data_IF_545177004345
#
_entry.id   IF_545177004345
#
_cell.length_a   1.000
_cell.length_b   1.000
_cell.length_c   1.000
_cell.angle_alpha   90.00
_cell.angle_beta   90.00
_cell.angle_gamma   90.00
#
_symmetry.space_group_name_H-M   'P 1'
#
loop_
_entity.id
_entity.type
_entity.pdbx_description
1 polymer ?
#
# COMPACT_ATOMS: atom_id res chain seq x y z
N UNK A 1 -20.62 13.61 -1.04
CA UNK A 1 -19.72 14.09 -0.10
C UNK A 1 -18.61 14.70 -0.39
N UNK A 2 -18.22 16.33 -0.16
CA UNK A 2 -17.03 16.49 -0.27
C UNK A 2 -15.96 16.18 0.32
N UNK A 3 -15.03 15.70 0.40
CA UNK A 3 -13.58 15.99 1.21
C UNK A 3 -13.38 17.32 0.94
N UNK A 4 -13.07 17.90 1.74
CA UNK A 4 -12.64 19.57 1.40
C UNK A 4 -11.47 19.67 0.93
N UNK A 5 -11.18 21.01 0.21
CA UNK A 5 -10.71 20.80 -1.09
C UNK A 5 -9.09 20.82 -0.74
N UNK A 6 -8.43 21.06 0.30
CA UNK A 6 -7.01 21.44 0.86
C UNK A 6 -6.61 19.43 0.94
N UNK A 7 -7.58 18.73 0.40
CA UNK A 7 -7.18 17.23 1.26
C UNK A 7 -7.31 16.52 -0.39
N UNK A 8 -6.32 16.11 -0.84
CA UNK A 8 -5.71 15.18 -2.52
C UNK A 8 -4.96 14.06 -1.61
N UNK A 9 -5.44 12.82 -2.72
CA UNK A 9 -3.91 11.93 -2.32
C UNK A 9 -3.06 12.51 -3.36
N UNK A 10 -2.02 12.35 -3.12
CA UNK A 10 -0.60 12.23 -3.92
C UNK A 10 0.15 11.29 -4.05
N UNK A 11 -0.15 10.78 -5.28
CA UNK A 11 0.67 9.60 -5.08
C UNK A 11 2.10 9.64 -5.85
N UNK A 12 3.15 9.51 -5.22
CA UNK A 12 4.74 9.82 -6.21
C UNK A 12 5.15 8.30 -5.98
N UNK A 13 5.90 8.15 -7.32
CA UNK A 13 6.94 7.12 -7.69
C UNK A 13 8.28 7.46 -7.51
N UNK A 14 9.30 7.13 -6.63
CA UNK A 14 10.55 7.61 -6.50
C UNK A 14 11.25 6.42 -7.16
N UNK A 15 11.92 6.83 -7.96
CA UNK A 15 13.12 5.71 -8.57
C UNK A 15 12.80 4.43 -8.79
N UNK A 16 11.57 4.54 -9.90
CA UNK A 16 10.97 3.49 -10.57
C UNK A 16 10.31 1.94 -9.59
N UNK A 17 10.95 1.74 -8.63
CA UNK A 17 10.63 1.06 -7.50
C UNK A 17 9.64 1.12 -6.37
N UNK A 18 8.94 2.90 -6.23
CA UNK A 18 8.41 2.95 -5.05
C UNK A 18 7.36 3.56 -5.27
N UNK A 19 6.13 3.50 -4.55
CA UNK A 19 4.88 4.35 -4.82
C UNK A 19 4.71 4.61 -3.57
N UNK A 20 4.84 5.62 -3.12
CA UNK A 20 4.25 6.69 -1.73
C UNK A 20 2.59 6.99 -2.08
N UNK A 21 1.68 7.02 -1.17
CA UNK A 21 0.30 7.33 -1.23
C UNK A 21 0.44 8.59 -0.17
N UNK A 22 -0.09 9.62 -0.44
CA UNK A 22 0.27 10.72 0.54
C UNK A 22 -1.25 11.47 0.55
N UNK A 23 -2.15 11.26 2.10
CA UNK A 23 -3.75 11.62 1.82
C UNK A 23 -3.08 13.19 2.43
N UNK A 24 -3.62 14.01 2.58
CA UNK A 24 -3.57 15.35 3.21
C UNK A 24 -5.30 15.65 3.81
N UNK A 25 -5.10 15.55 5.55
CA UNK A 25 -6.09 15.95 6.50
C UNK A 25 -6.17 16.89 7.12
N UNK A 26 -6.78 17.58 7.75
CA UNK A 26 -6.41 18.74 8.34
C UNK A 26 -5.16 19.72 8.91
N UNK A 27 -4.55 19.69 7.36
CA UNK A 27 -3.10 19.82 7.44
C UNK A 27 -2.26 19.38 7.52
N UNK A 28 -2.25 17.59 7.88
CA UNK A 28 -1.53 16.83 7.98
C UNK A 28 -1.41 15.86 7.42
N UNK A 29 -0.53 15.66 6.85
CA UNK A 29 0.00 13.90 6.38
C UNK A 29 -0.28 12.70 6.69
N UNK A 30 -1.53 12.13 5.98
CA UNK A 30 -1.14 10.52 5.89
C UNK A 30 -0.44 9.94 5.07
N UNK A 31 0.52 9.03 5.40
CA UNK A 31 1.56 8.63 4.24
C UNK A 31 1.72 6.86 4.40
N UNK A 32 1.34 6.17 3.35
CA UNK A 32 1.27 4.57 3.41
C UNK A 32 2.99 4.96 2.87
N UNK A 33 3.06 3.65 2.91
CA UNK A 33 4.18 3.43 3.09
C UNK A 33 5.47 4.23 2.33
N UNK A 34 6.04 5.37 3.07
CA UNK A 34 6.63 6.13 2.78
C UNK A 34 8.12 5.95 1.98
N UNK A 35 8.49 6.47 0.80
CA UNK A 35 9.53 6.08 0.21
C UNK A 35 10.60 7.98 0.37
N UNK A 36 10.09 8.56 0.81
CA UNK A 36 10.50 10.05 0.76
C UNK A 36 10.43 10.78 2.04
N UNK A 37 11.33 11.88 2.23
CA UNK A 37 11.06 12.29 3.93
C UNK A 37 9.96 12.34 4.26
N UNK A 38 9.81 12.22 5.69
CA UNK A 38 8.32 11.84 6.27
C UNK A 38 8.21 13.64 7.67
N UNK A 39 7.23 14.29 6.98
CA UNK A 39 7.41 15.70 8.35
C UNK A 39 6.85 15.08 9.82
N UNK A 40 7.31 15.86 10.83
CA UNK A 40 7.54 14.78 11.74
C UNK A 40 5.64 15.42 12.29
N UNK A 41 5.17 15.58 12.11
CA UNK A 41 3.27 15.98 11.70
C UNK A 41 2.68 15.31 11.47
N UNK A 42 3.43 14.36 10.48
CA UNK A 42 2.81 13.04 9.48
C UNK A 42 2.72 11.80 10.11
N UNK A 43 0.99 11.21 9.71
CA UNK A 43 0.66 9.84 10.40
C UNK A 43 0.97 9.26 8.98
N UNK A 44 1.85 8.33 9.93
CA UNK A 44 2.50 7.19 8.69
C UNK A 44 2.08 5.42 9.10
N UNK A 45 1.58 5.35 7.98
CA UNK A 45 0.96 3.95 7.73
C UNK A 45 1.78 2.96 6.99
N UNK A 46 2.03 2.03 7.76
CA UNK A 46 2.77 0.73 6.79
C UNK A 46 1.67 -0.48 6.55
N UNK A 47 1.77 -0.89 5.16
CA UNK A 47 1.16 -1.87 5.06
C UNK A 47 1.85 -3.33 4.77
N UNK A 48 2.59 -3.23 5.26
CA UNK A 48 3.61 -5.17 5.50
C UNK A 48 5.12 -4.39 5.57
N UNK A 49 5.64 -5.31 6.33
CA UNK A 49 7.25 -5.61 6.57
C UNK A 49 8.13 -6.10 5.59
N UNK A 50 8.28 -5.14 4.41
CA UNK A 50 9.06 -5.29 3.42
C UNK A 50 9.77 -4.39 2.81
N UNK A 51 11.12 -4.14 2.70
CA UNK A 51 12.61 -2.99 2.70
C UNK A 51 11.78 -1.36 1.62
N UNK A 52 10.91 -1.63 0.84
CA UNK A 52 10.26 -1.09 0.26
C UNK A 52 8.99 0.30 0.47
N UNK A 53 8.84 -0.66 1.79
CA UNK A 53 7.68 -0.15 2.31
C UNK A 53 7.99 0.58 3.73
N UNK A 54 8.82 0.26 4.67
CA UNK A 54 9.56 0.71 5.68
C UNK A 54 10.61 1.54 5.62
N UNK A 55 11.48 1.36 4.59
CA UNK A 55 12.72 2.29 4.40
C UNK A 55 12.66 3.64 4.86
N UNK A 56 11.93 4.09 4.35
CA UNK A 56 11.76 5.85 4.56
C UNK A 56 11.75 6.37 6.12
N UNK A 57 10.90 5.36 6.13
CA UNK A 57 10.06 5.82 7.81
C UNK A 57 11.68 5.20 9.33
N UNK A 58 12.45 3.87 8.49
CA UNK A 58 13.29 3.70 9.87
C UNK A 58 14.55 4.93 9.17
N UNK A 59 14.51 5.15 8.08
CA UNK A 59 15.32 6.66 7.67
C UNK A 59 15.23 7.93 8.82
N UNK A 60 13.84 8.24 8.87
CA UNK A 60 13.24 9.11 9.73
C UNK A 60 13.87 8.97 10.88
N UNK A 61 12.93 8.13 11.59
CA UNK A 61 13.57 7.32 12.93
C UNK A 61 14.83 7.64 13.38
N UNK A 62 15.60 6.62 12.38
CA UNK A 62 17.59 7.02 12.80
C UNK A 62 17.80 8.32 13.17
N UNK A 63 17.37 8.75 11.90
CA UNK A 63 17.93 10.37 11.97
C UNK A 63 17.30 11.06 13.04
N UNK A 64 16.25 10.47 14.14
CA UNK A 64 15.87 11.62 15.05
C UNK A 64 14.56 12.18 14.92
N UNK A 65 13.94 11.97 14.09
CA UNK A 65 12.57 12.14 13.86
C UNK A 65 11.80 11.50 14.26
N UNK A 66 10.46 11.81 14.77
CA UNK A 66 9.31 10.97 15.50
C UNK A 66 8.06 10.97 14.98
N UNK A 67 8.16 10.47 14.43
CA UNK A 67 6.86 10.23 13.36
C UNK A 67 5.39 9.78 14.31
N UNK A 68 3.83 9.95 13.87
CA UNK A 68 3.48 9.08 14.30
C UNK A 68 3.11 7.71 13.34
N UNK A 69 3.18 6.60 14.20
CA UNK A 69 3.14 5.45 13.37
C UNK A 69 1.89 4.71 13.34
N UNK A 70 1.41 4.24 12.44
CA UNK A 70 0.56 3.25 12.25
C UNK A 70 1.04 1.56 11.82
N UNK A 71 1.49 0.84 12.37
CA UNK A 71 1.43 -0.70 11.79
C UNK A 71 1.31 -1.99 12.48
N UNK A 72 1.74 -3.03 11.91
CA UNK A 72 1.32 -4.08 12.59
C UNK A 72 2.23 -4.40 13.74
N UNK A 73 2.00 -5.26 15.49
CA UNK A 73 2.52 -5.73 16.02
C UNK A 73 4.20 -5.62 15.56
N UNK A 74 4.76 -6.39 14.64
CA UNK A 74 5.85 -6.74 14.65
C UNK A 74 6.46 -5.72 13.37
N UNK A 75 5.96 -4.70 12.96
CA UNK A 75 6.99 -3.39 12.62
C UNK A 75 7.45 -2.30 13.38
N UNK A 76 6.28 -2.20 14.68
CA UNK A 76 6.36 -1.29 15.58
C UNK A 76 7.35 -1.77 16.56
N UNK A 77 7.76 -3.26 17.03
CA UNK A 77 8.46 -4.00 17.96
C UNK A 77 9.97 -3.76 16.99
N UNK A 78 9.59 -3.52 15.51
CA UNK A 78 11.46 -3.77 15.37
C UNK A 78 11.84 -2.21 14.81
N UNK A 79 10.69 -1.04 14.80
CA UNK A 79 11.18 0.36 15.06
C UNK A 79 11.53 0.61 16.19
N UNK A 80 10.82 0.56 17.48
CA UNK A 80 11.28 0.47 18.80
C UNK A 80 12.75 0.11 18.89
N UNK A 81 13.09 -1.07 18.54
CA UNK A 81 14.93 -1.26 18.33
C UNK A 81 15.18 0.00 17.62
N UNK A 82 14.86 0.83 16.94
CA UNK A 82 15.64 1.78 16.16
C UNK A 82 15.72 3.39 16.32
N UNK A 83 14.44 3.61 17.01
CA UNK A 83 14.24 4.72 17.76
C UNK A 83 13.04 4.90 18.34
N UNK A 84 12.45 6.71 19.09
CA UNK A 84 11.54 6.65 19.30
C UNK A 84 10.58 7.11 18.19
N UNK A 85 9.39 6.67 18.59
CA UNK A 85 8.13 7.09 17.56
C UNK A 85 6.90 7.11 18.47
N UNK A 86 6.08 7.84 18.04
CA UNK A 86 4.74 8.17 18.20
C UNK A 86 3.58 7.13 18.07
N UNK A 87 2.58 6.86 18.72
CA UNK A 87 1.62 5.82 17.52
C UNK A 87 1.90 4.42 18.46
N UNK A 88 1.49 3.55 17.09
CA UNK A 88 1.60 1.88 17.53
C UNK A 88 0.73 1.22 17.05
N UNK A 89 0.68 -0.14 16.78
CA UNK A 89 -0.91 -1.29 16.36
C UNK A 89 -1.66 -0.71 16.35
N UNK A 90 -2.55 -0.53 15.34
CA UNK A 90 -4.01 -0.87 14.99
C UNK A 90 -4.95 -1.62 16.21
N UNK A 91 -5.96 -1.28 15.88
CA UNK A 91 -6.42 0.00 15.74
C UNK A 91 -6.78 0.99 16.61
N UNK A 92 -6.83 2.08 16.42
CA UNK A 92 -6.54 3.37 16.52
C UNK A 92 -7.13 4.13 16.17
N UNK A 93 -7.26 5.91 16.87
CA UNK A 93 -7.69 6.82 16.35
C UNK A 93 -7.07 7.83 16.84
N UNK A 94 -6.85 8.76 15.66
CA UNK A 94 -5.36 9.78 15.74
C UNK A 94 -6.12 10.73 14.83
N UNK A 95 -5.92 12.19 15.49
CA UNK A 95 -6.96 13.62 14.78
C UNK A 95 -8.34 13.38 14.74
N UNK A 96 -8.86 12.24 15.06
CA UNK A 96 -10.27 11.70 15.14
C UNK A 96 -10.50 10.62 14.02
N UNK A 97 -9.41 10.52 12.95
CA UNK A 97 -8.93 9.32 11.94
C UNK A 97 -9.17 8.28 12.87
N UNK A 98 -10.31 7.09 12.68
CA UNK A 98 -9.73 5.68 13.09
C UNK A 98 -8.98 4.81 12.05
N UNK A 99 -8.02 4.23 12.63
CA UNK A 99 -7.86 3.26 11.97
C UNK A 99 -7.61 1.97 12.47
N UNK A 100 -8.22 0.57 11.35
CA UNK A 100 -8.50 -0.44 11.41
C UNK A 100 -7.37 -1.80 10.54
N UNK A 101 -6.84 -2.27 10.81
CA UNK A 101 -6.22 -3.01 9.43
C UNK A 101 -7.07 -5.14 9.90
N UNK A 102 -6.25 -5.58 8.65
CA UNK A 102 -7.01 -6.82 8.53
C UNK A 102 -5.39 -7.08 7.62
N UNK A 103 -4.78 -8.45 8.25
CA UNK A 103 -3.63 -9.09 7.29
C UNK A 103 -4.50 -9.70 6.14
N UNK A 104 -3.57 -10.27 5.27
CA UNK A 104 -3.68 -11.03 3.83
C UNK A 104 -2.77 -11.48 3.89
N UNK A 105 -3.10 -12.65 2.86
CA UNK A 105 -1.64 -13.79 2.73
C UNK A 105 -1.06 -12.98 1.61
N UNK A 106 0.06 -12.60 1.54
CA UNK A 106 0.93 -11.87 0.40
C UNK A 106 0.87 -12.31 -1.19
N UNK A 107 0.67 -12.34 -2.23
CA UNK A 107 0.47 -13.31 -3.37
C UNK A 107 1.93 -13.67 -3.99
N UNK A 108 2.17 -14.72 -2.96
CA UNK A 108 3.56 -15.39 -3.18
C UNK A 108 3.30 -15.72 -4.73
N UNK A 109 4.41 -15.08 -5.74
CA UNK A 109 4.29 -15.58 -7.09
C UNK A 109 4.44 -16.80 -7.02
N UNK A 110 4.02 -17.54 -6.33
CA UNK A 110 4.22 -19.19 -6.66
C UNK A 110 5.61 -19.80 -6.64
N UNK A 111 6.71 -18.82 -7.17
CA UNK A 111 8.11 -19.12 -7.07
C UNK A 111 8.61 -19.75 -5.97
N UNK A 112 9.35 -20.50 -5.83
CA UNK A 112 10.29 -20.83 -4.96
C UNK A 112 11.23 -19.62 -5.21
N UNK A 113 11.78 -19.24 -4.04
CA UNK A 113 13.21 -18.44 -3.85
C UNK A 113 14.33 -18.46 -4.76
N UNK A 114 14.13 -19.53 -5.45
CA UNK A 114 15.63 -19.92 -6.45
C UNK A 114 15.28 -19.62 -8.00
N UNK A 115 14.08 -19.38 -8.32
CA UNK A 115 13.64 -18.78 -9.63
C UNK A 115 13.47 -17.28 -8.88
N UNK A 116 12.83 -16.55 -8.27
CA UNK A 116 12.81 -15.12 -7.58
C UNK A 116 14.82 -14.84 -8.18
N UNK A 117 15.58 -15.32 -7.36
CA UNK A 117 17.17 -15.19 -7.90
C UNK A 117 17.40 -15.00 -8.92
N UNK A 118 16.94 -16.46 -10.19
CA UNK A 118 17.03 -16.63 -11.40
C UNK A 118 16.46 -15.17 -12.08
N UNK A 119 15.49 -14.97 -11.71
CA UNK A 119 14.96 -13.38 -12.31
C UNK A 119 15.53 -12.17 -12.14
N UNK A 120 16.27 -12.01 -11.12
CA UNK A 120 17.17 -10.77 -10.71
C UNK A 120 18.24 -11.29 -10.88
N UNK A 121 18.88 -12.45 -11.05
CA UNK A 121 20.48 -12.71 -11.97
C UNK A 121 20.50 -12.57 -13.46
N UNK A 122 19.18 -13.16 -14.02
CA UNK A 122 18.77 -13.06 -15.60
C UNK A 122 18.76 -11.58 -15.73
N UNK A 123 18.56 -10.48 -15.39
CA UNK A 123 18.08 -9.27 -15.30
C UNK A 123 19.67 -8.49 -15.45
N UNK A 124 20.50 -9.45 -15.13
CA UNK A 124 22.16 -8.94 -15.03
C UNK A 124 22.43 -7.84 -13.64
N UNK A 125 21.37 -7.98 -12.88
CA UNK A 125 21.54 -6.77 -11.63
C UNK A 125 22.07 -7.52 -10.09
N UNK A 126 22.88 -8.42 -10.20
CA UNK A 126 23.12 -9.56 -8.95
C UNK A 126 23.41 -8.51 -7.93
N UNK A 127 23.89 -7.83 -7.88
CA UNK A 127 24.59 -6.96 -6.59
C UNK A 127 22.82 -6.12 -6.37
N UNK A 128 21.87 -5.71 -7.06
CA UNK A 128 20.62 -5.39 -6.45
C UNK A 128 20.08 -6.45 -5.93
N UNK A 129 20.13 -7.85 -6.33
CA UNK A 129 19.56 -8.66 -5.89
C UNK A 129 20.00 -8.89 -4.07
N UNK A 130 21.21 -8.74 -4.02
CA UNK A 130 22.19 -9.75 -2.81
C UNK A 130 21.73 -8.20 -2.19
N UNK A 131 21.78 -7.29 -2.75
CA UNK A 131 21.16 -5.63 -1.48
C UNK A 131 19.87 -5.83 -0.93
N UNK A 132 18.62 -6.37 -1.89
CA UNK A 132 17.56 -6.69 -1.58
C UNK A 132 17.37 -7.80 -0.27
N UNK A 133 18.18 -9.62 -0.98
CA UNK A 133 18.39 -9.96 -0.12
C UNK A 133 18.59 -9.85 1.68
N UNK A 134 19.96 -8.83 1.01
CA UNK A 134 20.39 -8.38 2.74
C UNK A 134 20.07 -7.66 3.67
N UNK A 135 18.71 -6.54 3.07
CA UNK A 135 17.97 -5.62 3.69
C UNK A 135 16.67 -6.46 4.02
N UNK A 136 15.96 -7.42 2.91
CA UNK A 136 15.05 -8.19 3.93
C UNK A 136 15.30 -9.16 4.64
N UNK A 137 16.81 -9.57 5.29
CA UNK A 137 17.28 -9.78 6.70
C UNK A 137 17.24 -9.53 7.39
N UNK A 138 16.93 -7.81 7.80
CA UNK A 138 17.33 -7.11 8.85
C UNK A 138 15.99 -6.44 8.69
N UNK A 139 14.53 -6.97 8.22
CA UNK A 139 13.05 -6.48 8.33
C UNK A 139 12.75 -7.30 9.11
N UNK A 140 11.66 -7.00 9.98
CA UNK A 140 10.36 -8.01 10.78
C UNK A 140 9.91 -8.84 9.71
N UNK A 141 8.98 -9.91 10.12
CA UNK A 141 8.65 -10.60 9.59
C UNK A 141 6.54 -10.97 10.21
N UNK A 142 6.73 -10.94 9.30
CA UNK A 142 4.81 -10.66 9.23
C UNK A 142 4.00 -10.72 7.76
N UNK A 143 3.14 -11.05 8.32
CA UNK A 143 1.92 -10.51 6.62
C UNK A 143 1.67 -9.07 6.35
N UNK A 144 1.43 -8.84 5.43
CA UNK A 144 1.06 -7.59 4.69
C UNK A 144 -0.61 -7.40 5.46
N UNK A 145 -0.78 -5.70 5.57
CA UNK A 145 -2.13 -5.12 6.16
C UNK A 145 -2.82 -4.43 5.12
N UNK A 146 -4.27 -5.09 4.78
CA UNK A 146 -5.07 -3.83 4.29
C UNK A 146 -5.25 -2.97 5.18
N UNK A 147 -5.73 -1.62 5.07
CA UNK A 147 -6.13 -0.60 5.68
C UNK A 147 -7.53 -0.02 5.72
N UNK A 148 -8.07 0.13 7.16
CA UNK A 148 -9.64 0.83 6.75
C UNK A 148 -9.49 2.51 7.34
N UNK A 149 -9.65 3.36 7.01
CA UNK A 149 -9.25 4.61 7.77
C UNK A 149 -10.64 5.47 7.62
N UNK A 150 -11.57 5.46 8.80
CA UNK A 150 -13.12 5.99 8.95
C UNK A 150 -12.83 7.51 9.34
N UNK A 151 -12.90 8.55 8.54
CA UNK A 151 -12.99 9.62 8.57
C UNK A 151 -14.29 10.79 9.68
N UNK A 152 -13.80 11.26 10.19
CA UNK A 152 -15.66 11.77 11.17
C UNK A 152 -15.87 12.84 9.90
N UNK A 153 -17.29 12.51 9.77
CA UNK A 153 -17.80 12.82 8.58
C UNK A 153 -18.02 13.42 7.54
N UNK A 154 -16.77 12.65 6.93
CA UNK A 154 -16.36 12.49 5.75
C UNK A 154 -15.87 11.17 4.47
N UNK A 155 -16.36 10.34 5.35
CA UNK A 155 -16.32 8.74 4.61
C UNK A 155 -15.62 7.98 4.96
N UNK A 156 -15.07 7.09 4.77
CA UNK A 156 -14.53 6.04 4.84
C UNK A 156 -13.00 5.55 3.14
N UNK A 157 -12.32 5.24 4.08
CA UNK A 157 -11.08 4.51 2.27
C UNK A 157 -10.78 3.30 2.93
N UNK A 158 -10.67 2.48 2.42
CA UNK A 158 -10.26 1.18 2.53
C UNK A 158 -9.03 1.06 1.33
N UNK A 159 -7.55 1.05 1.60
CA UNK A 159 -6.34 0.39 1.23
C UNK A 159 -6.08 -0.96 1.16
N UNK A 160 -6.53 -1.32 0.07
CA UNK A 160 -6.42 -3.14 -0.58
C UNK A 160 -5.05 -3.07 -0.78
N UNK A 161 -4.30 -2.50 -0.98
CA UNK A 161 -2.75 -2.54 -1.14
C UNK A 161 -2.95 -3.67 -2.40
N UNK A 162 -2.41 -4.70 -2.56
CA UNK A 162 -1.94 -5.98 -3.09
C UNK A 162 -2.40 -7.10 -2.86
N UNK A 163 -3.41 -6.90 -1.78
CA UNK A 163 -4.63 -8.07 -1.18
C UNK A 163 -5.18 -9.03 -2.41
N UNK A 164 -6.03 -8.46 -3.37
CA UNK A 164 -7.28 -9.14 -4.75
C UNK A 164 -5.95 -9.63 -5.53
N UNK A 165 -5.41 -11.12 -5.40
CA UNK A 165 -4.77 -11.21 -6.57
C UNK A 165 -5.74 -13.00 -6.80
N UNK A 166 -4.46 -13.86 -7.68
CA UNK A 166 -5.28 -15.29 -8.40
C UNK A 166 -5.58 -16.19 -6.39
N UNK A 167 -4.66 -15.85 -5.89
CA UNK A 167 -4.44 -16.88 -4.79
C UNK A 167 -5.36 -16.28 -3.36
N UNK A 168 -6.52 -15.17 -3.46
CA UNK A 168 -6.81 -15.07 -2.64
C UNK A 168 -8.66 -15.66 -2.68
N UNK A 169 -8.75 -16.13 -1.30
CA UNK A 169 -9.86 -16.81 -1.03
C UNK A 169 -11.40 -16.11 -0.52
N UNK A 170 -12.26 -16.99 -0.97
CA UNK A 170 -13.54 -16.34 -0.93
C UNK A 170 -13.86 -16.11 0.47
N UNK A 171 -13.60 -16.53 1.77
CA UNK A 171 -13.36 -16.58 3.04
C UNK A 171 -12.75 -15.37 3.61
N UNK A 172 -11.69 -14.96 3.50
CA UNK A 172 -10.63 -13.97 3.32
C UNK A 172 -11.78 -12.65 2.44
N UNK A 173 -12.18 -12.82 1.65
CA UNK A 173 -13.16 -11.29 0.93
C UNK A 173 -14.36 -11.58 1.76
N UNK A 174 -14.53 -12.45 2.27
CA UNK A 174 -15.94 -12.14 2.77
C UNK A 174 -16.29 -11.75 4.17
N UNK A 175 -15.05 -12.14 4.50
CA UNK A 175 -14.62 -11.57 6.45
C UNK A 175 -14.00 -10.06 5.84
N UNK A 176 -12.89 -9.00 5.16
CA UNK A 176 -13.02 -8.36 4.96
C UNK A 176 -13.54 -7.25 4.43
N UNK A 177 -14.40 -8.12 3.47
CA UNK A 177 -15.82 -6.94 3.26
C UNK A 177 -17.06 -6.71 4.37
N UNK A 178 -17.09 -8.00 5.11
CA UNK A 178 -17.59 -7.82 6.38
C UNK A 178 -17.03 -6.71 7.39
N UNK A 179 -16.15 -6.68 7.63
CA UNK A 179 -15.51 -5.73 8.60
C UNK A 179 -15.40 -4.58 8.13
N UNK A 180 -15.03 -4.16 6.71
CA UNK A 180 -14.90 -3.18 5.83
C UNK A 180 -15.54 -2.59 4.93
N UNK A 181 -16.73 -3.37 4.79
CA UNK A 181 -17.59 -3.59 3.79
C UNK A 181 -18.23 -1.87 3.27
N UNK A 182 -18.52 -1.35 1.63
CA UNK A 182 -18.99 0.33 1.67
C UNK A 182 -18.14 1.14 2.30
N UNK A 183 -16.66 1.06 1.97
CA UNK A 183 -16.04 2.17 1.86
C UNK A 183 -16.40 3.35 0.69
N UNK A 184 -16.01 4.17 1.05
CA UNK A 184 -16.51 5.08 -0.11
C UNK A 184 -15.38 4.93 -1.25
N UNK A 185 -14.19 4.60 -0.76
CA UNK A 185 -13.16 4.55 -1.78
C UNK A 185 -12.79 3.66 -1.62
N UNK A 186 -11.66 2.82 -2.23
CA UNK A 186 -11.02 1.60 -2.69
C UNK A 186 -9.89 2.26 -3.35
N UNK A 187 -8.22 1.95 -2.60
CA UNK A 187 -7.17 2.09 -2.97
C UNK A 187 -6.53 0.52 -3.48
N UNK A 188 -6.11 0.47 -4.44
CA UNK A 188 -5.45 -0.91 -4.78
C UNK A 188 -4.47 -0.42 -5.73
N UNK A 189 -3.45 -1.57 -5.21
CA UNK A 189 -2.52 -2.02 -6.33
C UNK A 189 -2.97 -3.20 -7.36
N UNK A 190 -2.19 -3.59 -7.78
CA UNK A 190 -2.01 -4.90 -8.95
C UNK A 190 -0.57 -5.16 -9.20
N UNK A 191 -0.17 -6.17 -8.78
CA UNK A 191 0.24 -6.94 -9.88
C UNK A 191 0.89 -7.63 -11.46
N UNK A 192 1.51 -7.61 -12.16
CA UNK A 192 1.51 -8.31 -13.84
C UNK A 192 1.10 -9.81 -13.06
N UNK A 193 -0.22 -9.86 -14.09
CA UNK A 193 -1.03 -11.49 -13.97
C UNK A 193 -2.01 -11.32 -12.87
N UNK A 194 -2.04 -10.92 -12.08
CA UNK A 194 -3.13 -10.55 -10.78
C UNK A 194 -4.27 -9.78 -10.97
N UNK A 195 -4.03 -9.10 -12.37
CA UNK A 195 -5.56 -8.35 -12.56
C UNK A 195 -6.93 -9.80 -12.56
N UNK A 196 -6.78 -10.57 -12.52
CA UNK A 196 -8.31 -11.36 -12.63
C UNK A 196 -8.01 -11.48 -11.33
N UNK A 197 -7.37 -11.35 -10.19
CA UNK A 197 -7.66 -11.86 -8.80
C UNK A 197 -8.97 -10.03 -8.20
N UNK A 198 -8.40 -9.12 -8.88
CA UNK A 198 -8.91 -7.98 -8.53
C UNK A 198 -10.16 -7.62 -9.59
N UNK A 199 -10.47 -8.28 -10.77
CA UNK A 199 -11.86 -8.50 -11.45
C UNK A 199 -12.93 -9.16 -10.56
N UNK A 200 -12.52 -10.22 -10.19
CA UNK A 200 -13.36 -11.62 -9.35
C UNK A 200 -13.85 -11.27 -8.29
N UNK A 201 -13.26 -10.06 -7.08
CA UNK A 201 -13.32 -9.76 -5.84
C UNK A 201 -13.66 -8.32 -5.58
N UNK A 202 -13.26 -7.02 -6.18
CA UNK A 202 -13.19 -5.92 -6.15
C UNK A 202 -14.60 -5.28 -6.15
N UNK A 203 -15.69 -5.99 -6.50
CA UNK A 203 -17.05 -5.76 -6.68
C UNK A 203 -17.66 -5.81 -5.24
N UNK A 204 -16.66 -6.82 -4.69
CA UNK A 204 -17.68 -7.63 -2.92
C UNK A 204 -17.41 -6.40 -2.11
N UNK A 205 -16.68 -5.18 -2.25
CA UNK A 205 -16.42 -4.37 -1.32
C UNK A 205 -17.34 -3.22 -1.27
N UNK A 206 -17.94 -2.60 -2.67
CA UNK A 206 -18.08 -1.52 -2.80
C UNK A 206 -17.21 -0.30 -3.36
N UNK A 207 -17.88 0.94 -3.42
CA UNK A 207 -17.46 2.19 -3.55
C UNK A 207 -16.40 2.31 -4.63
N UNK A 208 -15.81 3.38 -4.83
CA UNK A 208 -15.43 4.01 -6.00
C UNK A 208 -13.58 3.37 -6.09
N UNK A 209 -13.03 3.16 -7.35
CA UNK A 209 -11.69 2.29 -7.26
C UNK A 209 -11.27 3.29 -7.87
N UNK A 210 -9.84 3.22 -6.97
CA UNK A 210 -8.55 3.86 -7.46
C UNK A 210 -7.86 2.92 -7.82
N UNK A 211 -7.05 2.84 -9.12
CA UNK A 211 -6.29 1.50 -9.71
C UNK A 211 -4.81 2.50 -9.18
N UNK A 212 -4.19 1.70 -8.47
CA UNK A 212 -2.55 2.57 -8.39
C UNK A 212 -1.25 1.94 -9.46
N UNK A 213 -0.67 2.42 -10.25
CA UNK A 213 0.12 1.36 -10.89
C UNK A 213 2.05 1.48 -10.27
N UNK A 214 1.41 1.16 -8.40
CA UNK A 214 2.80 1.36 -8.09
C UNK A 214 3.96 0.30 -8.36
N UNK A 215 3.30 -1.28 -8.63
CA UNK A 215 3.87 -2.38 -8.51
C UNK A 215 4.93 -2.61 -9.79
N UNK A 216 3.98 -1.73 -10.91
CA UNK A 216 5.35 -1.80 -12.19
C UNK A 216 6.71 -1.95 -12.13
N UNK A 217 6.56 -0.37 -11.38
CA UNK A 217 7.97 0.31 -11.56
C UNK A 217 9.08 -0.65 -11.01
N UNK A 218 8.94 -1.31 -10.46
CA UNK A 218 9.99 -2.22 -10.06
C UNK A 218 10.26 -3.36 -11.41
N UNK A 219 8.96 -3.75 -11.54
CA UNK A 219 9.20 -4.54 -13.06
C UNK A 219 9.87 -3.85 -14.10
N UNK A 220 9.09 -2.48 -13.98
CA UNK A 220 10.38 -1.66 -15.55
C UNK A 220 11.68 -1.25 -15.24
N UNK A 221 12.19 -1.24 -13.79
CA UNK A 221 13.38 -1.49 -13.63
C UNK A 221 13.89 -2.01 -13.89
N UNK A 222 13.87 -3.49 -13.56
CA UNK A 222 14.03 -4.86 -14.08
C UNK A 222 14.15 -5.09 -15.39
N UNK A 223 13.23 -4.31 -16.31
CA UNK A 223 13.23 -4.71 -17.75
C UNK A 223 12.05 -6.11 -18.22
N UNK A 224 11.82 -6.54 -16.82
CA UNK A 224 10.16 -7.07 -16.79
C UNK A 224 9.09 -6.96 -17.70
N UNK A 225 8.26 -7.62 -18.02
CA UNK A 225 6.73 -6.97 -18.50
C UNK A 225 6.00 -6.65 -17.48
N UNK A 226 5.00 -5.63 -17.81
CA UNK A 226 4.51 -5.06 -16.74
C UNK A 226 3.26 -4.87 -17.39
N UNK A 227 2.18 -4.96 -16.60
CA UNK A 227 0.67 -4.76 -17.37
C UNK A 227 -0.01 -3.82 -16.92
N UNK A 228 -0.13 -3.04 -18.24
CA UNK A 228 -1.16 -1.73 -17.97
C UNK A 228 -2.18 -1.83 -17.41
N UNK A 229 -2.55 -0.61 -16.47
CA UNK A 229 -3.51 -0.62 -15.85
C UNK A 229 -4.81 -0.05 -16.34
N UNK A 230 -4.76 0.72 -17.36
CA UNK A 230 -5.76 1.30 -18.38
C UNK A 230 -6.52 -0.15 -18.94
N UNK A 231 -5.87 -0.92 -19.22
CA UNK A 231 -7.30 -2.22 -19.32
C UNK A 231 -8.22 -2.88 -18.51
N UNK A 232 -7.34 -3.14 -17.65
CA UNK A 232 -7.57 -3.27 -16.02
C UNK A 232 -9.31 -2.07 -15.58
N UNK A 233 -8.93 -0.82 -16.10
CA UNK A 233 -9.72 0.22 -15.62
C UNK A 233 -10.94 -0.08 -16.43
N UNK A 234 -10.87 -0.20 -17.94
CA UNK A 234 -12.00 -0.48 -18.72
C UNK A 234 -12.43 -1.88 -18.45
N UNK A 235 -12.31 -2.62 -18.33
CA UNK A 235 -13.09 -4.09 -17.97
C UNK A 235 -14.19 -3.76 -16.42
N UNK A 236 -13.43 -3.06 -15.81
CA UNK A 236 -14.01 -2.82 -13.90
C UNK A 236 -15.15 -1.50 -14.52
N UNK A 237 -14.77 -0.92 -15.48
CA UNK A 237 -15.74 0.29 -15.88
C UNK A 237 -16.99 -0.61 -16.17
N UNK A 238 -16.92 -1.52 -17.49
CA UNK A 238 -17.37 -1.88 -18.66
C UNK A 238 -18.43 -3.43 -17.36
N UNK A 239 -17.85 -3.51 -16.32
CA UNK A 239 -18.77 -4.36 -15.30
C UNK A 239 -19.56 -3.40 -14.37
N UNK A 240 -19.43 -2.13 -14.50
CA UNK A 240 -20.51 -1.28 -13.69
C UNK A 240 -19.63 -1.04 -12.30
N UNK A 241 -18.27 -1.10 -11.90
CA UNK A 241 -17.39 -0.72 -10.90
C UNK A 241 -16.72 1.01 -11.46
N UNK A 242 -17.50 2.38 -10.76
CA UNK A 242 -16.44 3.34 -11.10
C UNK A 242 -15.03 3.20 -10.74
N UNK A 243 -14.43 3.40 -11.47
CA UNK A 243 -12.61 3.21 -11.50
C UNK A 243 -12.00 4.34 -12.10
N UNK A 244 -11.03 4.57 -11.35
CA UNK A 244 -10.01 5.85 -11.53
C UNK A 244 -8.73 5.10 -11.63
N UNK A 245 -8.16 5.83 -12.27
CA UNK A 245 -6.57 5.57 -12.75
C UNK A 245 -5.69 6.13 -11.84
N UNK A 246 -5.06 6.49 -10.97
CA UNK A 246 -4.23 7.10 -10.04
C UNK A 246 -2.54 7.10 -10.54
N UNK A 247 -2.70 7.92 -11.47
CA UNK A 247 -1.28 8.33 -11.99
C UNK A 247 -0.19 8.89 -10.68
N UNK A 248 1.43 8.03 -11.13
CA UNK A 248 2.46 8.74 -10.86
C UNK A 248 2.41 10.52 -10.28
N UNK A 249 2.40 10.94 -9.58
CA UNK A 249 2.64 12.51 -9.62
C UNK A 249 1.02 13.33 -9.69
N UNK A 250 -0.04 12.49 -10.12
CA UNK A 250 -1.52 13.14 -9.64
C UNK A 250 -1.58 13.55 -8.74
N UNK A 251 -2.41 13.87 -8.29
CA UNK A 251 -3.20 14.73 -7.35
C UNK A 251 -5.22 14.14 -7.91
N UNK A 252 -5.77 13.35 -6.38
CA UNK A 252 -6.88 13.10 -6.91
C UNK A 252 -7.38 13.79 -6.05
N UNK A 253 -8.61 14.36 -5.93
CA UNK A 253 -10.01 15.31 -4.97
C UNK A 253 -11.05 14.02 -5.03
N UNK A 254 -11.23 14.23 -3.59
CA UNK A 254 -12.37 13.09 -3.18
C UNK A 254 -13.69 14.00 -3.52
N UNK A 255 -14.53 13.89 -4.02
CA UNK A 255 -15.81 14.37 -4.34
C UNK A 255 -17.17 13.47 -3.82
#
# INVERSE_FOLDING_TARGET
MKLDYDHGFRLRLDHADRAEIRLQWRGRGIVFDPCEPIASDDIVVITGPSPDRIRGLAAAVKAGTRPTVVASDEVCDWLSKLGPFEGGPGPRTIDGVRFESLHYDAAGDGRPLPRRLVAYVGALKPGAALRHLREKSDMPSGPPHIWHLSFPDHGRLLHLDLALHRGTTADWVDRAATAFGNPDWLVLGFQHGEGEGVRKWVGRFGGKVLLTDIVNGERRALGLPVELVTPLRDQLVAAGIETHVFATQASYRFE
#
